data_IF_561506391639
#
_entry.id   IF_561506391639
#
_cell.length_a   1.000
_cell.length_b   1.000
_cell.length_c   1.000
_cell.angle_alpha   90.00
_cell.angle_beta   90.00
_cell.angle_gamma   90.00
#
_symmetry.space_group_name_H-M   'P 1'
#
loop_
_entity.id
_entity.type
_entity.pdbx_description
1 polymer ?
#
# COMPACT_ATOMS: atom_id res chain seq x y z
N UNK A 1 -1.84 6.84 13.73
CA UNK A 1 -0.50 6.31 13.08
C UNK A 1 0.76 6.95 13.26
N UNK A 2 1.65 7.03 14.22
CA UNK A 2 3.04 7.79 13.96
C UNK A 2 3.47 7.18 12.73
N UNK A 3 4.54 8.30 12.22
CA UNK A 3 5.62 8.29 11.48
C UNK A 3 6.68 6.36 11.27
N UNK A 4 6.65 6.57 13.22
CA UNK A 4 7.79 5.19 13.14
C UNK A 4 6.62 4.21 12.95
N UNK A 5 5.33 4.46 13.58
CA UNK A 5 4.13 3.22 13.45
C UNK A 5 4.00 2.56 11.96
N UNK A 6 4.04 3.36 11.12
CA UNK A 6 3.81 3.11 9.47
C UNK A 6 4.87 2.68 9.03
N UNK A 7 6.16 3.10 9.55
CA UNK A 7 7.45 2.58 8.94
C UNK A 7 7.36 0.78 9.49
N UNK A 8 7.02 0.66 11.13
CA UNK A 8 6.87 -0.94 11.28
C UNK A 8 5.74 -1.35 10.61
N UNK A 9 4.61 -1.27 10.68
CA UNK A 9 3.50 -1.47 9.63
C UNK A 9 3.85 -2.50 8.40
N UNK A 10 4.34 -1.10 7.60
CA UNK A 10 4.55 -1.61 6.20
C UNK A 10 5.92 -2.66 6.58
N UNK A 11 6.83 -2.17 7.13
CA UNK A 11 7.77 -3.61 6.85
C UNK A 11 6.79 -4.68 7.43
N UNK A 12 6.39 -4.98 8.20
CA UNK A 12 5.47 -5.82 8.41
C UNK A 12 4.83 -6.87 7.49
N UNK A 13 3.91 -5.98 6.69
CA UNK A 13 3.25 -6.51 6.12
C UNK A 13 4.08 -6.94 4.61
N UNK A 14 4.85 -5.98 4.44
CA UNK A 14 6.26 -6.22 3.09
C UNK A 14 6.29 -7.61 3.50
N UNK A 15 6.87 -8.25 4.80
CA UNK A 15 7.54 -9.51 5.15
C UNK A 15 6.28 -10.85 4.85
N UNK A 16 4.70 -10.02 5.02
CA UNK A 16 3.70 -11.21 4.92
C UNK A 16 3.51 -11.22 3.65
N UNK A 17 3.04 -10.11 2.91
CA UNK A 17 2.77 -10.36 1.50
C UNK A 17 3.63 -10.76 0.69
N UNK A 18 5.41 -11.02 1.05
CA UNK A 18 6.31 -11.30 -0.21
C UNK A 18 6.61 -10.06 -0.73
N UNK A 19 6.08 -8.88 -0.56
CA UNK A 19 6.44 -7.90 -1.28
C UNK A 19 8.16 -6.95 -1.09
N UNK A 20 8.88 -6.48 -1.38
CA UNK A 20 10.11 -6.00 -1.14
C UNK A 20 10.55 -4.76 0.18
N UNK A 21 10.49 -4.92 1.21
CA UNK A 21 10.52 -3.72 2.35
C UNK A 21 11.08 -2.39 1.89
N UNK A 22 12.40 -2.82 2.04
CA UNK A 22 12.66 -1.41 0.79
C UNK A 22 12.20 -0.49 0.10
N UNK A 23 11.22 -1.05 -1.03
CA UNK A 23 10.69 -0.55 -1.62
C UNK A 23 9.28 -0.23 -1.54
N UNK A 24 8.81 -1.08 -0.61
CA UNK A 24 7.66 -0.09 0.02
C UNK A 24 7.92 0.57 1.21
N UNK A 25 9.00 0.62 1.82
CA UNK A 25 9.34 1.93 2.78
C UNK A 25 9.63 3.26 1.85
N UNK A 26 10.12 3.19 0.93
CA UNK A 26 10.85 4.09 -0.11
C UNK A 26 9.10 4.93 -0.80
N UNK A 27 8.71 4.27 -1.40
CA UNK A 27 7.71 4.06 -1.88
C UNK A 27 6.07 5.33 -0.87
N UNK A 28 6.41 4.74 0.10
CA UNK A 28 5.36 5.46 1.57
C UNK A 28 6.05 7.15 1.87
N UNK A 29 7.15 6.52 1.66
CA UNK A 29 8.07 7.96 1.81
C UNK A 29 8.05 8.88 0.49
N UNK A 30 7.79 9.04 -0.46
CA UNK A 30 7.77 9.55 -1.81
C UNK A 30 6.09 9.60 -1.78
N UNK A 31 5.36 9.18 -1.47
CA UNK A 31 4.05 9.00 -1.89
C UNK A 31 3.39 10.35 -0.70
N UNK A 32 3.54 10.27 0.58
CA UNK A 32 2.88 10.79 1.84
C UNK A 32 3.86 10.81 2.91
N UNK A 33 5.82 10.73 2.95
CA UNK A 33 6.21 10.51 3.74
C UNK A 33 5.67 10.32 5.07
N UNK A 34 5.13 8.83 5.19
CA UNK A 34 4.62 7.89 5.61
C UNK A 34 2.75 8.77 7.07
N UNK A 35 2.91 9.61 6.09
CA UNK A 35 1.43 10.34 6.64
C UNK A 35 0.32 9.72 6.35
N UNK A 36 -0.29 9.24 7.03
CA UNK A 36 -2.18 7.96 7.06
C UNK A 36 -2.86 8.85 6.58
N UNK A 37 -2.91 10.57 7.05
CA UNK A 37 -3.38 11.71 6.81
C UNK A 37 -3.45 12.16 5.21
N UNK A 38 -2.55 12.03 4.68
CA UNK A 38 -2.17 12.80 3.33
C UNK A 38 -3.23 12.93 2.33
N UNK A 39 -3.41 13.53 2.11
CA UNK A 39 -4.93 13.89 1.19
C UNK A 39 -3.76 14.49 -0.18
N UNK A 40 -3.94 14.42 -1.10
CA UNK A 40 -3.82 15.00 -2.62
C UNK A 40 -4.51 14.50 -3.55
N UNK A 41 -5.99 15.44 -3.80
CA UNK A 41 -6.76 15.54 -4.70
C UNK A 41 -7.70 14.61 -4.26
N UNK A 42 -7.78 13.14 -5.58
CA UNK A 42 -8.50 11.90 -5.46
C UNK A 42 -7.77 11.28 -4.31
N UNK A 43 -6.10 11.23 -4.25
CA UNK A 43 -5.42 10.22 -3.96
C UNK A 43 -5.23 10.61 -2.16
N UNK A 44 -4.93 9.05 -1.85
CA UNK A 44 -5.29 9.31 0.12
C UNK A 44 -4.61 8.45 0.38
N UNK A 45 -4.02 8.38 1.79
CA UNK A 45 -3.30 7.88 3.04
C UNK A 45 -1.71 7.77 2.55
N UNK A 46 -1.43 6.47 2.88
CA UNK A 46 0.72 5.97 3.20
C UNK A 46 1.02 6.24 1.57
N UNK A 47 -0.05 5.50 0.96
CA UNK A 47 0.67 5.02 -0.47
C UNK A 47 -0.46 6.21 -1.60
N UNK A 48 -0.91 7.17 -0.91
CA UNK A 48 -1.60 7.87 -1.91
C UNK A 48 -2.89 7.07 -3.41
N UNK A 49 -3.81 6.24 -2.59
CA UNK A 49 -4.27 5.55 -3.45
C UNK A 49 -5.45 5.86 -3.73
N UNK A 50 -5.83 6.42 -5.35
CA UNK A 50 -7.12 7.11 -5.74
C UNK A 50 -8.32 6.30 -5.87
N UNK A 51 -9.14 6.54 -6.03
CA UNK A 51 -10.68 5.83 -6.09
C UNK A 51 -10.67 4.85 -7.17
N UNK A 52 -9.88 5.06 -8.49
CA UNK A 52 -9.92 4.36 -9.57
C UNK A 52 -9.42 2.85 -9.30
N UNK A 53 -7.85 3.08 -8.61
CA UNK A 53 -7.00 2.41 -7.62
C UNK A 53 -7.88 1.11 -7.17
N UNK A 54 -8.74 2.07 -6.23
CA UNK A 54 -9.36 1.29 -4.91
C UNK A 54 -9.98 0.50 -5.80
N UNK A 55 -11.52 0.77 -6.36
CA UNK A 55 -12.26 0.26 -7.29
C UNK A 55 -11.82 -1.09 -7.87
N UNK A 56 -10.61 -0.95 -8.81
CA UNK A 56 -10.15 -2.10 -9.51
C UNK A 56 -9.46 -2.93 -8.48
N UNK A 57 -8.57 -2.92 -7.66
CA UNK A 57 -7.44 -4.03 -6.93
C UNK A 57 -8.49 -4.31 -6.31
N UNK A 58 -8.94 -3.80 -4.81
CA UNK A 58 -9.51 -4.42 -3.84
C UNK A 58 -10.86 -5.88 -4.26
N UNK A 59 -11.23 -5.28 -4.94
CA UNK A 59 -12.20 -7.08 -5.82
C UNK A 59 -11.16 -7.97 -6.24
N UNK A 60 -10.32 -8.15 -6.54
CA UNK A 60 -9.14 -8.74 -7.04
C UNK A 60 -8.49 -9.14 -6.07
N UNK A 61 -7.85 -8.53 -4.75
CA UNK A 61 -7.65 -8.46 -3.50
C UNK A 61 -8.27 -9.40 -2.91
N UNK A 62 -9.65 -9.09 -2.84
CA UNK A 62 -10.63 -9.90 -1.59
C UNK A 62 -10.77 -11.70 -2.65
N UNK A 63 -10.78 -11.57 -3.99
CA UNK A 63 -11.18 -12.87 -4.70
C UNK A 63 -9.55 -13.68 -4.30
N UNK A 64 -8.30 -13.17 -3.98
CA UNK A 64 -6.85 -14.29 -3.66
C UNK A 64 -7.50 -14.55 -2.26
N UNK A 65 -7.79 -16.08 -2.20
CA UNK A 65 -7.50 -17.16 -1.68
C UNK A 65 -6.86 -17.49 0.05
N UNK A 66 -5.43 -17.40 -0.80
CA UNK A 66 -4.34 -16.84 0.07
C UNK A 66 -4.23 -16.02 0.51
N UNK A 67 -4.70 -14.59 0.32
CA UNK A 67 -4.33 -13.56 0.54
C UNK A 67 -4.79 -13.20 2.12
N UNK A 68 -3.64 -12.96 3.20
CA UNK A 68 -3.91 -12.78 4.53
C UNK A 68 -5.16 -11.45 4.92
N UNK A 69 -5.70 -11.53 5.77
CA UNK A 69 -6.22 -10.08 6.20
C UNK A 69 -7.40 -9.88 5.74
N UNK A 70 -8.03 -10.70 4.78
CA UNK A 70 -9.00 -10.54 3.49
C UNK A 70 -10.48 -10.06 4.35
N UNK A 71 -10.53 -10.45 5.51
CA UNK A 71 -12.09 -10.28 6.72
C UNK A 71 -11.99 -8.71 7.09
N UNK A 72 -11.09 -8.39 7.48
CA UNK A 72 -10.72 -7.28 8.18
C UNK A 72 -10.88 -6.04 6.74
N UNK A 73 -10.20 -6.54 5.93
CA UNK A 73 -10.64 -5.45 4.66
C UNK A 73 -11.99 -5.25 4.51
N UNK A 74 -13.13 -6.13 4.46
CA UNK A 74 -14.20 -6.52 4.07
C UNK A 74 -14.91 -5.57 4.85
N UNK A 75 -14.40 -5.35 6.34
CA UNK A 75 -15.11 -5.08 7.06
C UNK A 75 -14.89 -3.34 7.43
N UNK A 76 -13.62 -3.14 6.69
CA UNK A 76 -13.63 -1.51 6.63
C UNK A 76 -13.16 -1.10 5.26
N UNK A 77 -13.72 -1.70 4.03
CA UNK A 77 -13.67 -1.40 2.70
C UNK A 77 -13.86 0.05 2.50
N UNK A 78 -12.49 1.00 2.67
CA UNK A 78 -11.91 2.43 2.79
C UNK A 78 -11.04 2.24 2.60
N UNK A 79 -10.46 3.63 1.34
CA UNK A 79 -9.19 4.30 1.53
C UNK A 79 -8.97 5.07 2.83
N UNK A 80 -9.88 5.66 3.34
CA UNK A 80 -9.45 6.11 4.80
C UNK A 80 -9.12 4.81 5.54
N UNK A 81 -9.46 3.93 5.43
CA UNK A 81 -9.06 3.24 6.62
C UNK A 81 -7.76 2.81 6.31
N UNK A 82 -6.42 3.30 7.85
CA UNK A 82 -5.12 3.16 6.94
C UNK A 82 -4.53 2.15 7.03
N UNK A 83 -5.08 0.87 7.65
CA UNK A 83 -4.63 -0.24 7.30
C UNK A 83 -5.25 -1.06 6.38
N UNK A 84 -6.36 -0.95 6.05
CA UNK A 84 -6.89 -2.00 5.10
C UNK A 84 -6.20 -0.90 4.08
N UNK A 85 -5.71 0.24 3.65
CA UNK A 85 -5.52 0.67 2.85
C UNK A 85 -3.86 0.28 2.50
N UNK A 86 -2.69 0.01 3.76
CA UNK A 86 -1.86 -0.20 3.87
C UNK A 86 -1.88 -1.82 3.38
N UNK A 87 -2.64 -2.70 3.51
CA UNK A 87 -2.80 -3.91 3.41
C UNK A 87 -3.11 -4.34 1.41
N UNK A 88 -3.57 -3.46 1.21
CA UNK A 88 -4.17 -3.89 -0.29
C UNK A 88 -3.50 -3.18 -1.35
N UNK A 89 -2.47 -2.32 -0.36
CA UNK A 89 -1.44 -1.35 -1.50
C UNK A 89 -0.17 -2.41 -1.38
N UNK A 90 0.64 -2.96 -0.86
CA UNK A 90 0.88 -4.24 -0.02
C UNK A 90 1.11 -5.64 -1.28
N UNK A 91 -0.20 -5.64 -0.80
CA UNK A 91 -0.45 -7.11 -2.10
C UNK A 91 -0.36 -6.52 -3.74
N UNK A 92 -0.89 -5.71 -3.87
CA UNK A 92 -0.79 -5.13 -5.03
C UNK A 92 0.44 -4.98 -5.62
N UNK A 93 1.62 -4.11 -5.01
CA UNK A 93 3.09 -4.06 -5.62
C UNK A 93 3.28 -5.95 -5.47
N UNK A 94 3.24 -6.49 -4.43
CA UNK A 94 3.45 -8.42 -4.35
C UNK A 94 2.84 -8.91 -5.48
N UNK A 95 2.04 -8.22 -6.31
CA UNK A 95 1.36 -9.00 -7.36
C UNK A 95 1.37 -8.13 -8.76
N UNK A 96 2.44 -7.55 -9.23
CA UNK A 96 2.79 -6.87 -10.11
C UNK A 96 2.14 -5.57 -10.43
N UNK A 97 1.41 -4.97 -9.26
CA UNK A 97 0.83 -3.73 -9.93
C UNK A 97 1.97 -2.63 -9.56
N UNK A 98 3.51 -2.92 -8.87
CA UNK A 98 4.15 -1.52 -8.61
C UNK A 98 4.19 -0.39 -9.47
N UNK A 99 4.09 -0.76 -10.62
CA UNK A 99 4.37 0.65 -11.78
C UNK A 99 2.91 1.14 -11.70
N UNK A 100 1.91 1.14 -10.66
CA UNK A 100 0.46 1.91 -11.13
C UNK A 100 0.98 3.31 -10.13
N UNK A 101 2.41 3.01 -9.40
CA UNK A 101 2.88 4.46 -8.77
C UNK A 101 4.27 4.88 -9.60
N UNK A 102 3.64 6.11 -9.49
CA UNK A 102 5.34 7.05 -9.75
C UNK A 102 6.45 7.03 -9.20
N UNK A 103 6.16 6.81 -7.96
CA UNK A 103 6.95 6.83 -6.82
C UNK A 103 7.87 5.13 -7.03
N UNK A 104 7.71 4.29 -7.83
CA UNK A 104 7.92 2.81 -7.71
C UNK A 104 9.36 3.30 -8.73
N UNK A 105 9.23 4.55 -9.53
CA UNK A 105 10.16 4.31 -10.71
C UNK A 105 11.75 4.20 -9.87
N UNK A 106 11.49 6.41 -9.16
CA UNK A 106 12.68 6.36 -8.51
C UNK A 106 12.88 5.30 -7.19
N UNK A 107 12.19 4.35 -6.70
CA UNK A 107 12.40 3.59 -5.39
C UNK A 107 13.11 2.31 -6.28
N UNK A 108 12.45 1.89 -7.19
CA UNK A 108 13.44 0.83 -7.84
C UNK A 108 14.81 1.56 -8.40
N UNK A 109 15.11 2.28 -9.30
CA UNK A 109 16.40 2.63 -9.78
C UNK A 109 17.67 3.00 -8.95
N UNK A 110 17.14 3.37 -7.39
CA UNK A 110 17.74 3.81 -5.98
C UNK A 110 17.95 2.11 -5.49
N UNK A 111 16.98 1.78 -5.72
CA UNK A 111 17.26 0.46 -4.32
C UNK A 111 17.72 -0.97 -5.62
N UNK A 112 17.75 -0.79 -6.87
CA UNK A 112 18.70 -2.01 -7.69
C UNK A 112 17.24 -2.92 -7.78
N UNK A 113 15.94 -2.78 -7.67
CA UNK A 113 14.85 -3.30 -8.02
C UNK A 113 14.20 -4.22 -9.57
#
# INVERSE_FOLDING_TARGET
MTVGQVVAVVALLAQMYQAPAPLMECMSWHESRHDVMAINGDYEGVFQLGSEFWEEVVPLYLADETAPHREYVRAHNTREDALAAMIVATWAVAHGYESRWSAYRLCHEVGGW
#
